data_IF_566760183332
#
_entry.id   IF_566760183332
#
_cell.length_a   1.000
_cell.length_b   1.000
_cell.length_c   1.000
_cell.angle_alpha   90.00
_cell.angle_beta   90.00
_cell.angle_gamma   90.00
#
_symmetry.space_group_name_H-M   'P 1'
#
loop_
_entity.id
_entity.type
_entity.pdbx_description
1 polymer ?
#
# COMPACT_ATOMS: atom_id res chain seq x y z
N UNK A 1 4.74 -1.61 19.77
CA UNK A 1 3.77 -1.08 18.42
C UNK A 1 4.58 -0.64 17.03
N UNK A 2 3.93 -1.03 15.61
CA UNK A 2 4.77 -1.03 14.45
C UNK A 2 4.69 0.22 14.37
N UNK A 3 5.95 0.83 13.66
CA UNK A 3 5.93 3.00 14.02
C UNK A 3 6.20 2.81 12.17
N UNK A 4 4.90 3.09 11.85
CA UNK A 4 4.41 3.60 10.11
C UNK A 4 5.49 5.36 9.67
N UNK A 5 5.83 5.65 8.50
CA UNK A 5 6.29 6.63 8.14
C UNK A 5 5.63 7.82 7.58
N UNK A 6 4.05 7.32 7.06
CA UNK A 6 3.25 8.49 7.27
C UNK A 6 2.14 8.15 8.40
N UNK A 7 1.76 9.26 9.49
CA UNK A 7 0.38 9.16 10.70
C UNK A 7 -0.50 9.87 9.62
N UNK A 8 -1.47 9.13 9.53
CA UNK A 8 -2.61 10.14 9.23
C UNK A 8 -3.55 10.70 10.39
N UNK A 9 -4.13 11.80 9.91
CA UNK A 9 -4.65 12.76 10.33
C UNK A 9 -5.54 12.70 11.09
N UNK A 10 -6.61 11.70 10.96
CA UNK A 10 -7.46 10.92 11.41
C UNK A 10 -7.71 9.31 11.31
N UNK A 11 -7.12 9.13 12.55
CA UNK A 11 -6.96 7.57 12.63
C UNK A 11 -8.25 6.77 13.18
N UNK A 12 -9.37 7.28 13.19
CA UNK A 12 -10.56 6.31 12.97
C UNK A 12 -11.23 6.34 12.15
N UNK A 13 -10.63 7.24 11.15
CA UNK A 13 -11.03 7.11 9.25
C UNK A 13 -10.13 6.44 8.46
N UNK A 14 -8.97 5.80 8.62
CA UNK A 14 -7.66 5.70 8.52
C UNK A 14 -7.70 3.59 8.66
N UNK A 15 -7.74 3.13 7.46
CA UNK A 15 -7.03 1.82 7.60
C UNK A 15 -5.65 1.40 6.94
N UNK A 16 -4.36 1.21 8.29
CA UNK A 16 -3.54 0.93 8.10
C UNK A 16 -2.83 -0.92 7.77
N UNK A 17 -2.33 -1.20 7.06
CA UNK A 17 -1.92 -2.61 6.55
C UNK A 17 -0.15 -2.64 6.61
N UNK A 18 0.40 -3.86 6.89
CA UNK A 18 1.97 -4.07 7.05
C UNK A 18 2.08 -5.64 6.69
N UNK A 19 2.78 -5.77 5.44
CA UNK A 19 3.57 -7.44 5.65
C UNK A 19 4.85 -6.89 5.51
N UNK A 20 5.72 -8.31 6.34
CA UNK A 20 7.23 -8.25 6.64
C UNK A 20 7.72 -9.32 5.92
N UNK A 21 9.09 -9.10 5.47
CA UNK A 21 9.77 -10.16 5.05
C UNK A 21 8.88 -11.13 3.84
N UNK A 22 8.24 -10.24 2.91
CA UNK A 22 7.56 -10.87 1.67
C UNK A 22 8.79 -11.12 0.66
N UNK A 23 8.70 -12.70 -0.16
CA UNK A 23 9.42 -13.38 -0.45
C UNK A 23 9.33 -12.84 -2.40
N UNK A 24 9.75 -11.53 -2.56
CA UNK A 24 9.64 -10.69 -3.59
C UNK A 24 10.58 -9.88 -3.92
N UNK A 25 10.39 -9.25 -5.68
CA UNK A 25 11.93 -8.63 -5.62
C UNK A 25 11.35 -7.35 -5.59
N UNK A 26 11.73 -6.48 -4.27
CA UNK A 26 11.95 -5.28 -3.94
C UNK A 26 11.39 -3.89 -5.15
N UNK A 27 12.30 -3.92 -5.79
CA UNK A 27 12.23 -3.18 -7.14
C UNK A 27 10.83 -3.22 -7.93
N UNK A 28 10.85 -4.42 -7.96
CA UNK A 28 9.11 -4.54 -9.22
C UNK A 28 8.31 -4.13 -8.56
N UNK A 29 7.90 -4.30 -7.13
CA UNK A 29 6.96 -4.02 -5.96
C UNK A 29 6.86 -2.23 -5.75
N UNK A 30 8.19 -1.77 -6.05
CA UNK A 30 8.43 -0.25 -5.53
C UNK A 30 7.55 0.33 -6.69
N UNK A 31 7.72 0.02 -7.93
CA UNK A 31 7.31 0.61 -9.08
C UNK A 31 5.87 0.58 -9.03
N UNK A 32 5.20 -0.87 -8.74
CA UNK A 32 4.28 -0.82 -8.95
C UNK A 32 3.01 -0.20 -7.74
N UNK A 33 3.97 -0.13 -6.66
CA UNK A 33 3.19 0.60 -5.31
C UNK A 33 3.04 2.01 -5.63
N UNK A 34 3.98 2.99 -6.28
CA UNK A 34 3.84 4.33 -7.08
C UNK A 34 3.10 4.32 -8.19
N UNK A 35 2.49 3.26 -9.09
CA UNK A 35 1.70 3.16 -10.24
C UNK A 35 0.49 3.13 -9.18
N UNK A 36 -0.19 2.45 -7.99
CA UNK A 36 -1.61 2.73 -7.64
C UNK A 36 -1.39 3.69 -6.49
N UNK A 37 -0.32 4.57 -6.35
CA UNK A 37 -0.81 5.47 -5.57
C UNK A 37 -1.97 6.50 -5.72
N UNK A 38 -2.53 6.67 -4.79
CA UNK A 38 -4.12 7.79 -5.00
C UNK A 38 -5.12 7.39 -5.57
N UNK A 39 -5.30 5.72 -6.26
CA UNK A 39 -6.33 5.66 -6.44
C UNK A 39 -7.22 5.23 -5.63
N UNK A 40 -8.48 4.64 -5.80
CA UNK A 40 -9.50 4.43 -4.95
C UNK A 40 -9.66 3.20 -4.69
N UNK A 41 -9.78 1.90 -3.62
CA UNK A 41 -9.45 1.43 -3.75
C UNK A 41 -9.87 0.14 -4.22
N UNK A 42 -11.04 -0.22 -5.02
CA UNK A 42 -11.91 -0.91 -5.90
C UNK A 42 -10.84 -0.90 -7.08
N UNK A 43 -10.94 0.66 -8.10
CA UNK A 43 -9.77 0.59 -8.88
C UNK A 43 -8.59 -0.21 -8.65
N UNK A 44 -7.95 0.45 -7.78
CA UNK A 44 -6.49 -0.18 -7.38
C UNK A 44 -6.33 -2.32 -7.56
N UNK A 45 -7.45 -2.53 -6.95
CA UNK A 45 -7.68 -4.10 -6.92
C UNK A 45 -8.04 -4.52 -8.41
N UNK A 46 -8.84 -3.93 -9.12
CA UNK A 46 -8.91 -4.35 -10.56
C UNK A 46 -7.85 -4.14 -12.02
N UNK A 47 -6.87 -2.65 -11.28
CA UNK A 47 -5.80 -2.69 -11.88
C UNK A 47 -4.78 -4.03 -11.94
N UNK A 48 -4.70 -4.22 -10.19
CA UNK A 48 -3.22 -5.43 -9.97
C UNK A 48 -4.19 -6.72 -10.83
N UNK A 49 -5.28 -7.16 -10.97
CA UNK A 49 -5.49 -8.37 -11.77
C UNK A 49 -5.46 -8.33 -13.16
N UNK A 50 -5.48 -7.15 -13.78
CA UNK A 50 -4.87 -7.11 -15.28
C UNK A 50 -3.91 -8.21 -15.84
#
# INVERSE_FOLDING_TARGET
>A
MVKYCAKPVNVAKAAQARGDNLKVHFKNTYETADAIRGMKVARAQEFLKN
#
